data_IF_305537110496
#
_entry.id   IF_305537110496
#
_cell.length_a   1.000
_cell.length_b   1.000
_cell.length_c   1.000
_cell.angle_alpha   90.00
_cell.angle_beta   90.00
_cell.angle_gamma   90.00
#
_symmetry.space_group_name_H-M   'P 1'
#
loop_
_entity.id
_entity.type
_entity.pdbx_description
1 polymer ?
#
# COMPACT_ATOMS: atom_id res chain seq x y z
N UNK A 1 -18.59 26.53 2.61
CA UNK A 1 -17.15 26.96 2.29
C UNK A 1 -15.70 26.56 2.44
N UNK A 2 -15.46 26.15 3.94
CA UNK A 2 -13.85 25.53 4.71
C UNK A 2 -13.36 24.43 4.85
N UNK A 3 -14.76 23.14 3.94
CA UNK A 3 -14.19 22.18 4.00
C UNK A 3 -13.40 21.85 2.76
N UNK A 4 -13.17 22.35 1.73
CA UNK A 4 -12.71 21.85 0.70
C UNK A 4 -11.45 21.42 0.45
N UNK A 5 -10.58 22.31 0.86
CA UNK A 5 -9.09 22.69 1.04
C UNK A 5 -8.43 21.79 1.83
N UNK A 6 -8.67 21.14 2.98
CA UNK A 6 -8.21 20.47 3.76
C UNK A 6 -7.95 19.15 3.05
N UNK A 7 -9.53 18.69 2.41
CA UNK A 7 -8.73 17.63 1.67
C UNK A 7 -8.05 17.00 0.56
N UNK A 8 -7.84 18.01 -0.09
CA UNK A 8 -7.02 18.62 -0.83
C UNK A 8 -5.71 18.71 0.07
N UNK A 9 -4.85 19.17 0.97
CA UNK A 9 -3.84 19.22 1.20
C UNK A 9 -3.73 18.20 1.49
N UNK A 10 -4.45 16.94 1.90
CA UNK A 10 -4.58 15.62 2.52
C UNK A 10 -4.03 14.89 1.35
N UNK A 11 -4.91 15.15 0.41
CA UNK A 11 -4.05 14.10 -0.92
C UNK A 11 -2.87 14.71 -1.45
N UNK A 12 -2.64 16.01 -1.22
CA UNK A 12 -1.38 16.66 -1.98
C UNK A 12 -0.36 15.94 -0.46
N UNK A 13 -0.45 16.01 0.61
CA UNK A 13 0.54 15.99 1.49
C UNK A 13 0.77 13.58 1.75
N UNK A 14 -0.39 12.95 0.90
CA UNK A 14 -0.53 11.79 0.42
C UNK A 14 0.55 11.16 -0.08
N UNK A 15 0.53 12.69 -1.67
CA UNK A 15 1.20 11.72 -2.80
C UNK A 15 2.66 12.06 -2.49
N UNK A 16 3.02 13.19 -1.80
CA UNK A 16 4.32 14.08 -1.22
C UNK A 16 4.79 12.76 -0.16
N UNK A 17 4.14 11.96 0.67
CA UNK A 17 4.44 11.10 1.44
C UNK A 17 4.95 9.84 1.00
N UNK A 18 4.23 9.33 0.14
CA UNK A 18 4.80 8.06 -0.54
C UNK A 18 6.01 7.75 -0.68
N UNK A 19 6.67 8.85 -1.15
CA UNK A 19 8.17 9.02 -1.46
C UNK A 19 9.58 8.77 -0.75
N UNK A 20 9.25 9.00 0.94
CA UNK A 20 10.20 8.73 1.63
C UNK A 20 9.94 7.53 2.65
N UNK A 21 10.84 6.82 3.16
CA UNK A 21 10.92 5.85 4.07
C UNK A 21 11.14 6.70 5.49
N UNK A 22 11.07 7.63 5.68
CA UNK A 22 11.38 8.45 6.94
C UNK A 22 9.67 8.48 7.23
N UNK A 23 8.47 8.05 6.45
CA UNK A 23 7.00 8.04 7.14
C UNK A 23 6.84 6.96 7.97
N UNK A 24 7.44 6.06 7.74
CA UNK A 24 7.24 4.54 8.98
C UNK A 24 8.25 4.98 9.77
N UNK A 25 9.08 5.86 10.14
CA UNK A 25 9.75 6.47 11.36
C UNK A 25 8.91 7.34 12.21
N UNK A 26 8.36 8.72 11.24
CA UNK A 26 7.26 9.57 12.16
C UNK A 26 5.99 8.80 12.24
N UNK A 27 5.59 7.92 11.66
CA UNK A 27 4.48 6.64 12.00
C UNK A 27 5.04 6.25 13.64
N UNK A 28 5.63 6.07 14.06
CA UNK A 28 6.22 5.73 15.39
C UNK A 28 6.55 6.82 16.35
N UNK A 29 6.36 7.65 15.92
CA UNK A 29 6.37 8.78 16.73
C UNK A 29 5.38 9.64 16.89
N UNK A 30 4.32 9.21 16.29
CA UNK A 30 2.84 9.69 16.52
C UNK A 30 2.11 8.52 17.79
N UNK A 31 2.73 7.48 17.62
CA UNK A 31 2.77 6.26 18.88
C UNK A 31 3.25 6.85 20.29
N UNK A 32 2.88 8.46 20.64
CA UNK A 32 3.21 8.55 22.05
C UNK A 32 1.73 8.67 22.34
N UNK A 33 1.13 7.06 22.64
CA UNK A 33 -0.52 7.70 23.20
C UNK A 33 -1.16 6.76 23.05
N UNK A 34 -1.11 6.12 21.88
CA UNK A 34 -1.69 4.48 21.54
C UNK A 34 -1.49 3.67 22.44
N UNK A 35 -2.28 3.17 22.67
CA UNK A 35 -2.28 1.74 24.13
C UNK A 35 -2.35 0.26 23.30
N UNK A 36 -2.98 0.02 22.22
CA UNK A 36 -3.40 -0.81 21.85
C UNK A 36 -2.41 -0.88 20.66
N UNK A 37 -1.33 -1.97 20.80
CA UNK A 37 -0.15 -1.90 20.30
C UNK A 37 -0.13 -3.57 19.06
N UNK A 38 -1.29 -3.77 18.82
CA UNK A 38 -1.96 -4.97 18.18
C UNK A 38 -2.23 -5.03 17.01
N UNK A 39 -3.02 -3.58 17.01
CA UNK A 39 -3.65 -2.78 15.89
C UNK A 39 -2.06 -2.64 15.09
N UNK A 40 -1.12 -1.94 15.35
CA UNK A 40 0.02 -1.81 15.11
C UNK A 40 1.02 -2.90 14.63
N UNK A 41 0.91 -4.23 15.12
CA UNK A 41 1.43 -5.05 14.60
C UNK A 41 0.66 -5.87 13.83
N UNK A 42 -0.49 -6.15 13.51
CA UNK A 42 -1.26 -6.24 12.44
C UNK A 42 -1.48 -6.05 11.18
N UNK A 43 -0.59 -4.86 11.09
CA UNK A 43 -0.13 -4.30 9.60
C UNK A 43 1.36 -4.72 9.03
N UNK A 44 1.63 -5.20 8.00
CA UNK A 44 3.13 -5.56 7.84
C UNK A 44 3.24 -4.78 6.29
N UNK A 45 4.58 -4.85 5.76
CA UNK A 45 4.95 -3.97 4.62
C UNK A 45 5.06 -5.37 3.58
N UNK A 46 4.31 -4.86 2.94
CA UNK A 46 4.84 -5.76 1.36
C UNK A 46 5.56 -4.58 0.41
N UNK A 47 6.75 -5.05 -0.46
CA UNK A 47 7.33 -4.69 -1.16
C UNK A 47 6.88 -4.84 -2.34
N UNK A 48 6.89 -3.84 -3.24
CA UNK A 48 6.46 -3.79 -4.71
C UNK A 48 7.65 -3.21 -5.48
N UNK A 49 8.25 -3.61 -6.47
CA UNK A 49 8.94 -3.32 -7.50
C UNK A 49 8.00 -2.95 -8.57
N UNK A 50 8.56 -1.56 -8.59
CA UNK A 50 8.24 -0.70 -10.22
C UNK A 50 9.01 0.03 -11.37
N UNK A 51 8.85 0.13 -12.77
CA UNK A 51 9.52 0.43 -13.61
C UNK A 51 9.14 1.62 -14.35
N UNK A 52 9.65 2.44 -15.29
CA UNK A 52 9.25 2.79 -16.05
C UNK A 52 9.31 3.03 -17.55
N UNK A 53 9.00 2.45 -18.18
CA UNK A 53 8.97 1.94 -19.95
C UNK A 53 8.73 3.28 -20.46
N UNK A 54 9.04 3.49 -22.36
CA UNK A 54 8.37 3.93 -23.23
C UNK A 54 7.32 2.96 -23.60
N UNK A 55 6.00 4.26 -24.44
CA UNK A 55 5.40 3.25 -24.61
C UNK A 55 5.15 3.40 -26.52
N UNK A 56 6.12 2.51 -26.91
CA UNK A 56 6.69 2.21 -27.74
C UNK A 56 5.24 1.98 -28.90
N UNK A 57 4.08 0.86 -28.19
CA UNK A 57 3.25 0.39 -29.52
C UNK A 57 2.13 1.60 -29.04
N UNK A 58 2.40 2.40 -28.45
CA UNK A 58 0.79 3.31 -27.97
C UNK A 58 -0.31 2.29 -27.28
N UNK A 59 0.07 1.75 -26.63
CA UNK A 59 -0.95 0.80 -25.53
C UNK A 59 -1.91 1.60 -24.84
N UNK A 60 -2.81 1.56 -24.95
CA UNK A 60 -4.10 2.51 -24.50
C UNK A 60 -4.66 1.64 -23.18
N UNK A 61 -4.70 0.61 -23.10
CA UNK A 61 -5.59 -0.27 -22.01
C UNK A 61 -4.08 -0.95 -20.90
N UNK A 62 -4.66 -0.65 -19.91
CA UNK A 62 -3.66 -1.65 -18.92
C UNK A 62 -4.19 -3.01 -18.99
N UNK A 63 -2.96 -3.49 -18.96
CA UNK A 63 -3.35 -5.37 -18.71
C UNK A 63 -2.12 -5.87 -17.74
N UNK A 64 -2.44 -7.19 -17.57
CA UNK A 64 -1.69 -8.28 -16.47
C UNK A 64 -1.11 -8.98 -17.37
N UNK A 65 0.09 -9.40 -17.03
CA UNK A 65 1.21 -10.61 -17.42
C UNK A 65 0.86 -11.64 -15.75
N UNK A 66 0.69 -12.79 -16.51
CA UNK A 66 0.48 -13.32 -15.47
C UNK A 66 1.84 -14.77 -15.27
N UNK A 67 2.58 -14.73 -14.31
CA UNK A 67 3.95 -15.16 -14.16
C UNK A 67 3.83 -16.59 -13.30
N UNK A 68 4.80 -16.79 -13.50
CA UNK A 68 4.88 -17.79 -12.51
C UNK A 68 5.90 -17.17 -10.95
N UNK A 69 5.77 -17.85 -9.61
CA UNK A 69 5.92 -17.55 -8.32
C UNK A 69 7.75 -17.38 -8.71
N UNK A 70 8.42 -16.37 -8.43
CA UNK A 70 8.09 -15.31 -7.68
C UNK A 70 7.67 -14.02 -7.71
N UNK A 71 7.12 -14.28 -8.93
CA UNK A 71 6.80 -12.70 -9.63
C UNK A 71 5.38 -12.83 -9.54
N UNK A 72 4.40 -13.74 -9.45
CA UNK A 72 3.39 -14.39 -9.74
C UNK A 72 2.16 -13.17 -11.07
N UNK A 73 2.34 -11.84 -10.50
CA UNK A 73 1.42 -11.17 -11.07
C UNK A 73 2.00 -9.92 -11.90
N UNK A 74 2.40 -9.42 -13.28
CA UNK A 74 2.83 -7.72 -13.11
C UNK A 74 1.31 -7.27 -13.73
N UNK A 75 1.44 -6.02 -13.20
CA UNK A 75 0.75 -4.89 -14.04
C UNK A 75 1.28 -4.11 -14.78
N UNK A 76 1.02 -3.73 -16.32
CA UNK A 76 1.49 -2.85 -17.30
C UNK A 76 0.21 -1.65 -17.03
N UNK A 77 0.50 -0.37 -16.93
CA UNK A 77 -0.23 0.63 -16.97
C UNK A 77 0.22 1.72 -17.94
N UNK A 78 -0.71 1.90 -18.82
CA UNK A 78 -0.16 3.35 -19.98
C UNK A 78 -0.09 4.51 -19.13
N UNK A 79 0.77 5.77 -19.00
CA UNK A 79 0.32 7.23 -18.10
C UNK A 79 -0.84 7.70 -18.99
N UNK A 80 -1.08 8.46 -18.67
CA UNK A 80 -2.35 9.33 -19.13
C UNK A 80 -2.22 9.95 -20.46
N UNK A 81 -0.57 10.35 -20.43
CA UNK A 81 -0.38 10.54 -21.65
C UNK A 81 0.25 9.92 -23.14
N UNK A 82 -0.05 8.80 -22.77
CA UNK A 82 0.26 7.47 -23.28
C UNK A 82 1.74 7.03 -23.79
N UNK A 83 2.55 8.57 -23.33
CA UNK A 83 3.93 8.49 -23.39
C UNK A 83 4.82 7.11 -22.87
N UNK A 84 4.03 6.64 -21.79
CA UNK A 84 5.17 6.11 -20.84
C UNK A 84 3.85 4.65 -20.86
N UNK A 85 4.92 3.25 -20.25
CA UNK A 85 3.98 2.31 -19.66
C UNK A 85 4.83 2.48 -17.45
N UNK A 86 3.85 2.28 -16.91
CA UNK A 86 4.32 2.18 -15.89
C UNK A 86 4.13 0.61 -15.43
N UNK A 87 5.30 -0.31 -14.96
CA UNK A 87 4.78 -1.63 -14.73
C UNK A 87 5.54 -2.21 -13.40
N UNK A 88 4.61 -2.79 -12.75
CA UNK A 88 4.74 -2.77 -11.29
C UNK A 88 4.50 -4.58 -11.11
N UNK A 89 5.20 -5.16 -10.07
CA UNK A 89 5.12 -6.37 -9.73
C UNK A 89 6.46 -7.03 -8.71
N UNK A 90 6.76 -8.48 -8.90
CA UNK A 90 7.88 -8.99 -7.55
C UNK A 90 7.37 -8.34 -6.32
N UNK A 91 6.03 -8.77 -5.84
CA UNK A 91 6.05 -8.55 -4.40
C UNK A 91 6.98 -9.75 -3.45
N UNK A 92 6.82 -8.62 -2.53
CA UNK A 92 7.74 -9.15 -1.29
C UNK A 92 7.70 -8.96 -0.02
N UNK A 93 7.43 -10.07 1.11
CA UNK A 93 7.06 -9.80 2.03
C UNK A 93 8.19 -8.87 2.66
N UNK A 94 8.07 -7.90 3.36
CA UNK A 94 9.59 -7.42 4.40
C UNK A 94 8.49 -6.67 5.67
N UNK A 95 7.90 -7.36 6.29
CA UNK A 95 7.28 -7.60 7.69
C UNK A 95 6.97 -6.03 7.95
N UNK A 96 7.41 -6.06 9.65
CA UNK A 96 7.30 -4.98 10.16
C UNK A 96 8.42 -3.87 10.23
N UNK A 97 9.57 -3.97 9.68
CA UNK A 97 10.85 -3.50 9.50
C UNK A 97 11.10 -3.18 8.05
N UNK A 98 10.33 -2.06 7.55
CA UNK A 98 10.62 -1.59 6.45
C UNK A 98 11.34 -2.38 5.13
N UNK A 99 12.12 -1.62 4.23
CA UNK A 99 12.85 -1.81 3.48
C UNK A 99 14.18 -2.31 4.20
N UNK A 100 14.74 -3.81 4.53
CA UNK A 100 15.84 -4.49 4.64
C UNK A 100 16.49 -4.36 3.39
N UNK A 101 17.95 -3.59 2.79
CA UNK A 101 18.20 -3.82 1.49
C UNK A 101 18.97 -5.68 1.64
N UNK A 102 18.51 -6.60 0.95
CA UNK A 102 18.49 -7.72 0.95
C UNK A 102 19.13 -8.63 -0.13
N UNK A 103 19.90 -9.28 -0.70
CA UNK A 103 20.60 -9.63 -2.12
C UNK A 103 19.22 -10.31 -2.73
N UNK A 104 18.30 -11.27 -1.95
CA UNK A 104 16.81 -11.18 -2.70
C UNK A 104 16.35 -10.22 -3.00
N UNK A 105 16.10 -8.54 -3.07
CA UNK A 105 15.16 -7.63 -3.50
C UNK A 105 16.19 -7.47 -4.65
N UNK A 106 17.68 -7.57 -5.03
CA UNK A 106 18.41 -7.72 -6.31
C UNK A 106 17.93 -8.59 -7.74
N UNK A 107 17.73 -9.75 -6.71
CA UNK A 107 17.84 -11.23 -7.58
C UNK A 107 15.60 -10.95 -8.09
N UNK A 108 14.79 -10.35 -6.90
CA UNK A 108 13.53 -9.83 -7.67
C UNK A 108 13.33 -9.12 -8.72
N UNK A 109 14.28 -7.59 -8.75
CA UNK A 109 14.36 -7.29 -9.74
C UNK A 109 14.74 -7.72 -11.18
N UNK A 110 15.85 -8.14 -10.85
CA UNK A 110 16.75 -8.97 -11.96
C UNK A 110 15.79 -9.85 -12.48
N UNK A 111 14.86 -10.74 -11.88
CA UNK A 111 13.95 -11.50 -12.11
C UNK A 111 12.54 -10.67 -13.23
N UNK A 112 12.38 -9.67 -12.73
CA UNK A 112 11.38 -8.42 -13.30
C UNK A 112 11.82 -8.18 -14.53
N UNK A 113 12.85 -7.63 -14.48
CA UNK A 113 13.64 -7.36 -15.70
C UNK A 113 13.85 -8.12 -16.55
N UNK A 114 14.37 -9.37 -16.25
CA UNK A 114 14.28 -10.23 -17.21
C UNK A 114 12.90 -10.88 -17.91
N UNK A 115 11.80 -10.71 -16.83
CA UNK A 115 10.62 -11.52 -17.65
C UNK A 115 9.81 -9.89 -18.12
N UNK A 116 10.01 -8.65 -17.88
CA UNK A 116 10.01 -7.62 -18.86
C UNK A 116 10.10 -7.57 -19.91
N UNK A 117 11.61 -8.06 -20.34
CA UNK A 117 12.24 -7.85 -21.71
C UNK A 117 11.80 -9.10 -22.92
N UNK A 118 11.09 -10.44 -21.98
CA UNK A 118 10.77 -10.87 -22.81
C UNK A 118 9.04 -10.71 -23.28
N UNK A 119 8.64 -10.24 -22.54
CA UNK A 119 6.86 -9.48 -22.96
C UNK A 119 7.05 -8.07 -24.15
N UNK A 120 8.02 -7.17 -23.71
CA UNK A 120 7.96 -5.96 -23.98
C UNK A 120 9.48 -5.54 -24.35
N UNK A 121 9.84 -6.60 -25.21
CA UNK A 121 11.14 -6.01 -25.95
C UNK A 121 11.42 -4.65 -26.34
N UNK A 122 10.92 -3.96 -27.47
CA UNK A 122 11.21 -2.63 -27.78
C UNK A 122 11.15 -1.78 -26.85
N UNK A 123 10.08 -2.09 -26.22
CA UNK A 123 10.08 -0.70 -25.08
C UNK A 123 11.38 -0.52 -23.98
N UNK A 124 11.88 -1.89 -23.82
CA UNK A 124 13.09 -2.15 -23.29
C UNK A 124 13.64 -1.35 -24.56
N UNK A 125 14.53 -2.10 -25.23
CA UNK A 125 15.30 -1.22 -26.52
C UNK A 125 15.15 0.38 -26.16
N UNK A 126 14.29 0.60 -26.46
CA UNK A 126 13.95 2.01 -26.41
C UNK A 126 13.66 2.78 -25.65
N UNK A 127 14.41 2.78 -24.19
CA UNK A 127 15.04 3.21 -23.44
C UNK A 127 16.07 3.42 -23.17
N UNK A 128 16.77 4.89 -23.24
CA UNK A 128 17.65 5.29 -23.80
C UNK A 128 18.78 5.41 -22.73
N UNK A 129 18.74 5.39 -21.66
CA UNK A 129 19.73 4.50 -20.57
C UNK A 129 18.83 4.58 -19.22
N UNK A 130 18.84 3.34 -18.48
CA UNK A 130 18.19 3.04 -17.28
C UNK A 130 16.87 3.01 -17.43
N UNK A 131 16.76 1.41 -17.19
CA UNK A 131 15.40 1.17 -16.58
C UNK A 131 15.18 1.74 -15.37
N UNK A 132 15.11 2.95 -15.55
CA UNK A 132 14.73 3.95 -14.36
C UNK A 132 14.14 3.00 -12.75
N UNK A 133 15.73 3.70 -12.46
CA UNK A 133 16.13 2.35 -10.89
C UNK A 133 14.43 1.95 -9.90
N UNK A 134 14.90 0.91 -9.35
CA UNK A 134 14.44 0.40 -8.09
C UNK A 134 13.53 0.85 -7.18
N UNK A 135 12.40 1.54 -7.41
CA UNK A 135 11.80 2.26 -6.42
C UNK A 135 10.86 0.94 -6.04
N UNK A 136 10.91 0.97 -4.56
CA UNK A 136 10.29 0.15 -3.80
C UNK A 136 8.92 0.77 -3.43
N UNK A 137 7.68 -0.09 -3.83
CA UNK A 137 6.39 0.45 -3.15
C UNK A 137 6.59 -0.30 -1.74
N UNK A 138 6.23 0.45 -0.46
CA UNK A 138 6.01 -0.63 0.86
C UNK A 138 3.96 -0.42 0.50
N UNK A 139 3.93 -1.30 0.36
CA UNK A 139 2.36 -1.59 0.84
C UNK A 139 1.49 -2.36 1.99
N UNK A 140 1.17 -1.41 3.02
CA UNK A 140 0.46 -1.60 4.17
C UNK A 140 -0.67 -2.88 4.10
N UNK A 141 0.03 -3.96 4.24
CA UNK A 141 -1.18 -5.22 4.61
C UNK A 141 -1.53 -5.94 6.18
N UNK A 142 -2.59 -6.50 5.66
CA UNK A 142 -3.12 -7.32 6.74
C UNK A 142 -2.88 -8.75 6.41
N UNK A 143 -2.88 -9.51 7.29
CA UNK A 143 -2.90 -10.88 6.98
C UNK A 143 -4.08 -11.52 6.19
N UNK A 144 -4.92 -10.75 6.19
CA UNK A 144 -6.04 -11.48 6.09
C UNK A 144 -6.72 -10.72 4.65
N UNK A 145 -5.57 -9.41 4.08
CA UNK A 145 -5.56 -8.78 3.13
C UNK A 145 -6.68 -7.81 2.92
N UNK A 146 -7.72 -7.42 4.62
CA UNK A 146 -8.72 -6.47 4.70
C UNK A 146 -8.31 -4.91 5.47
N UNK A 147 -7.95 -3.98 4.75
CA UNK A 147 -8.07 -2.70 5.80
C UNK A 147 -8.83 -2.57 7.22
N UNK A 148 -7.69 -2.02 7.85
CA UNK A 148 -8.24 -2.15 8.92
C UNK A 148 -8.80 -0.47 9.67
N UNK A 149 -9.71 -0.15 9.86
CA UNK A 149 -10.59 1.09 9.91
C UNK A 149 -11.05 0.73 11.29
N UNK A 150 -10.13 1.70 12.51
CA UNK A 150 -10.73 1.73 13.40
C UNK A 150 -10.50 2.71 14.44
N UNK A 151 -11.27 3.30 15.78
CA UNK A 151 -11.03 4.39 16.64
C UNK A 151 -10.36 3.39 17.88
N UNK A 152 -8.88 4.31 17.88
CA UNK A 152 -8.16 3.75 18.92
C UNK A 152 -8.44 4.34 20.21
N UNK A 153 -8.29 3.52 21.27
CA UNK A 153 -8.05 4.33 23.18
C UNK A 153 -7.37 5.40 22.78
N UNK A 154 -7.47 6.36 23.37
CA UNK A 154 -6.44 7.81 23.91
C UNK A 154 -6.28 7.34 25.00
N UNK A 155 -5.21 7.55 25.93
CA UNK A 155 -4.95 8.04 27.43
C UNK A 155 -5.84 8.98 28.17
N UNK A 156 -6.15 10.34 27.01
CA UNK A 156 -6.74 11.07 27.81
C UNK A 156 -8.34 10.85 27.85
N UNK A 157 -8.98 10.21 26.83
CA UNK A 157 -10.17 10.08 26.77
C UNK A 157 -11.28 11.21 25.77
N UNK A 158 -10.29 12.16 25.73
CA UNK A 158 -10.79 13.44 25.01
C UNK A 158 -10.41 13.75 23.83
N UNK A 159 -9.24 12.85 23.24
CA UNK A 159 -8.76 12.91 22.25
C UNK A 159 -9.47 11.61 21.51
N UNK A 160 -9.82 11.40 20.23
CA UNK A 160 -10.04 10.74 19.28
C UNK A 160 -9.04 10.07 17.99
N UNK A 161 -8.20 8.93 18.54
CA UNK A 161 -7.23 8.70 17.09
C UNK A 161 -8.76 7.89 16.37
N UNK A 162 -8.41 7.98 15.12
CA UNK A 162 -8.92 7.24 13.72
C UNK A 162 -7.62 6.54 13.24
N UNK A 163 -7.61 5.12 12.82
CA UNK A 163 -6.70 4.77 12.23
C UNK A 163 -7.45 3.68 10.90
N UNK A 164 -6.69 4.25 9.61
CA UNK A 164 -7.41 3.47 8.21
C UNK A 164 -5.71 3.24 8.09
N UNK A 165 -5.46 1.93 7.85
CA UNK A 165 -4.66 1.42 7.36
C UNK A 165 -4.46 -0.02 6.60
N UNK A 166 -3.48 -0.87 6.31
CA UNK A 166 -3.68 -2.32 5.89
C UNK A 166 -4.38 -2.36 5.12
N UNK A 167 -3.93 -1.89 3.82
CA UNK A 167 -5.45 -1.77 2.33
C UNK A 167 -4.94 -2.54 1.44
N UNK A 168 -3.75 -3.03 1.65
CA UNK A 168 -3.07 -4.31 0.65
C UNK A 168 -2.61 -3.49 -0.49
N UNK A 169 -3.02 -3.89 -1.93
CA UNK A 169 -2.71 -3.56 -3.05
C UNK A 169 -4.21 -2.25 -3.52
N UNK A 170 -5.25 -2.44 -2.41
CA UNK A 170 -6.75 -1.65 -3.08
C UNK A 170 -6.60 -0.02 -2.41
N UNK A 171 -5.56 0.43 -1.93
CA UNK A 171 -5.34 1.41 -0.85
C UNK A 171 -6.16 2.80 -1.36
N UNK A 172 -5.68 2.89 -3.03
CA UNK A 172 -5.74 3.95 -4.05
C UNK A 172 -7.27 4.09 -4.47
N UNK A 173 -7.37 2.90 -4.80
CA UNK A 173 -9.11 2.34 -5.70
C UNK A 173 -9.87 2.62 -4.37
N UNK A 174 -9.84 1.82 -3.48
CA UNK A 174 -10.39 1.85 -2.02
C UNK A 174 -10.79 3.47 -1.52
N UNK A 175 -9.66 4.18 -1.30
CA UNK A 175 -9.88 5.34 -1.04
C UNK A 175 -10.92 5.93 -0.46
N UNK A 176 -11.74 6.46 -1.50
CA UNK A 176 -12.99 7.04 -1.62
C UNK A 176 -13.91 6.18 -0.90
N UNK A 177 -14.37 4.97 -0.44
CA UNK A 177 -15.09 4.58 0.14
C UNK A 177 -14.64 4.02 1.76
N UNK A 178 -13.24 4.15 1.72
CA UNK A 178 -12.83 4.21 3.42
C UNK A 178 -12.66 5.49 3.79
N UNK A 179 -13.00 6.45 3.21
CA UNK A 179 -13.64 7.78 3.64
C UNK A 179 -14.79 7.79 4.06
N UNK A 180 -15.45 7.03 3.15
CA UNK A 180 -17.08 7.09 3.77
C UNK A 180 -17.49 6.63 5.27
N UNK A 181 -16.41 5.39 5.32
CA UNK A 181 -16.93 3.99 6.48
C UNK A 181 -15.99 5.29 7.60
N UNK A 182 -15.28 5.91 7.20
CA UNK A 182 -14.33 6.75 8.30
C UNK A 182 -15.40 7.58 8.78
N UNK A 183 -16.13 8.74 8.00
CA UNK A 183 -16.59 9.21 8.68
C UNK A 183 -18.29 9.17 9.29
N UNK A 184 -18.33 7.65 8.68
CA UNK A 184 -19.66 6.84 9.50
C UNK A 184 -19.32 6.73 10.79
N UNK A 185 -17.98 6.13 11.08
CA UNK A 185 -17.69 6.19 12.14
C UNK A 185 -17.18 7.21 13.35
N UNK A 186 -17.06 8.15 12.77
CA UNK A 186 -16.70 9.81 13.61
C UNK A 186 -18.01 9.96 14.02
N UNK A 187 -19.26 9.94 12.82
CA UNK A 187 -20.40 10.24 13.46
C UNK A 187 -21.20 9.49 14.43
N UNK A 188 -20.90 7.83 14.46
CA UNK A 188 -21.32 7.03 15.38
C UNK A 188 -22.29 6.46 14.51
N UNK A 189 -22.31 6.69 13.45
CA UNK A 189 -23.70 6.07 12.66
C UNK A 189 -22.85 4.74 12.17
N UNK A 190 -23.35 3.07 13.08
CA UNK A 190 -23.02 2.04 11.94
C UNK A 190 -24.37 1.70 11.34
N UNK A 191 -24.08 1.90 10.10
CA UNK A 191 -24.52 0.48 9.21
C UNK A 191 -24.04 -0.58 9.54
N UNK A 192 -24.82 -1.36 9.39
CA UNK A 192 -24.30 -2.57 9.92
C UNK A 192 -23.08 -3.54 8.91
N UNK A 193 -23.26 -2.24 7.69
CA UNK A 193 -22.03 -3.26 6.62
C UNK A 193 -21.12 -2.54 6.87
N UNK A 194 -20.26 -1.43 8.28
CA UNK A 194 -19.26 -1.40 8.99
C UNK A 194 -19.07 -1.91 10.01
N UNK A 195 -19.81 -3.34 10.53
CA UNK A 195 -19.81 -3.55 11.05
C UNK A 195 -18.48 -5.34 10.49
N UNK A 196 -18.48 -5.28 9.70
CA UNK A 196 -17.26 -6.42 8.55
C UNK A 196 -16.00 -5.95 9.05
N UNK A 197 -15.51 -4.61 9.10
CA UNK A 197 -14.25 -4.10 8.93
C UNK A 197 -13.78 -3.73 10.48
N UNK A 198 -14.49 -3.36 11.17
CA UNK A 198 -14.03 -2.68 12.93
C UNK A 198 -13.73 -4.11 13.66
N UNK A 199 -14.85 -5.19 13.29
CA UNK A 199 -14.85 -6.29 14.70
C UNK A 199 -13.86 -6.87 13.84
N UNK A 200 -12.44 -6.92 13.93
CA UNK A 200 -11.39 -8.09 13.47
C UNK A 200 -10.43 -7.65 14.79
N UNK A 201 -9.98 -6.77 15.42
CA UNK A 201 -9.39 -6.02 16.92
C UNK A 201 -10.13 -6.26 18.00
N UNK A 202 -10.05 -7.27 18.91
CA UNK A 202 -10.71 -7.60 20.31
C UNK A 202 -11.79 -7.80 20.53
N UNK A 203 -11.75 -8.93 19.68
CA UNK A 203 -11.89 -10.69 19.70
C UNK A 203 -10.57 -11.35 19.96
N UNK A 204 -9.87 -11.02 19.94
CA UNK A 204 -9.02 -11.30 21.02
C UNK A 204 -9.30 -11.39 22.54
N UNK A 205 -10.09 -12.36 22.42
CA UNK A 205 -10.53 -13.10 24.34
C UNK A 205 -8.70 -13.17 24.87
N UNK A 206 -8.61 -13.01 25.77
CA UNK A 206 -7.16 -12.78 26.76
C UNK A 206 -6.94 -13.85 26.60
N UNK A 207 -7.62 -14.95 26.68
CA UNK A 207 -7.37 -16.54 26.45
C UNK A 207 -7.03 -17.37 25.57
N UNK A 208 -6.77 -17.06 24.52
CA UNK A 208 -6.94 -17.42 22.79
C UNK A 208 -5.45 -17.16 22.05
N UNK A 209 -4.44 -16.94 22.94
CA UNK A 209 -3.41 -17.12 21.87
C UNK A 209 -2.33 -17.95 22.38
N UNK A 210 -2.84 -18.80 22.70
CA UNK A 210 -1.94 -20.54 22.57
C UNK A 210 -1.70 -20.52 20.98
N UNK A 211 -0.90 -20.17 20.03
CA UNK A 211 -0.23 -20.97 18.70
C UNK A 211 0.53 -22.01 19.63
N UNK A 212 0.22 -23.12 19.96
CA UNK A 212 1.29 -24.42 19.65
C UNK A 212 2.07 -24.43 18.68
#
# INVERSE_FOLDING_TARGET
MFKFNWLLSIIQWCCDYLTSCEALTRYAKLVIGITDHNVLLAVQGVLECWTKLPNVHSIKNGFKIAEKEPIDVINVTPSHDEQHLYITGAFAFCGHRGIVQSPYLTQLIELLNSTIHSYLPDEIEASESEILPKRFCIRPMTPDGMPIIAQLPTENKKQQVYFVAGTNAGGFIESSVLAAILLDLIEGSTSDTNLCHVYRSLRLDRNTLLFN
#
